data_IF_512333943162
#
_entry.id   IF_512333943162
#
_cell.length_a   1.000
_cell.length_b   1.000
_cell.length_c   1.000
_cell.angle_alpha   90.00
_cell.angle_beta   90.00
_cell.angle_gamma   90.00
#
_symmetry.space_group_name_H-M   'P 1'
#
loop_
_entity.id
_entity.type
_entity.pdbx_description
1 polymer ?
#
# COMPACT_ATOMS: atom_id res chain seq x y z
N UNK A 1 6.58 5.71 24.99
CA UNK A 1 6.55 5.14 23.84
C UNK A 1 5.13 4.17 24.00
N UNK A 2 3.74 4.83 23.24
CA UNK A 2 2.78 3.79 23.62
C UNK A 2 2.77 2.81 22.42
N UNK A 3 2.74 1.25 23.33
CA UNK A 3 2.53 0.34 22.31
C UNK A 3 1.46 0.51 21.12
N UNK A 4 1.84 0.11 20.32
CA UNK A 4 0.75 -0.04 18.82
C UNK A 4 -0.54 -1.01 19.85
N UNK A 5 -1.35 -0.77 19.73
CA UNK A 5 -2.60 -1.67 19.95
C UNK A 5 -3.16 -1.82 18.82
N UNK A 6 -3.57 -3.00 18.51
CA UNK A 6 -4.09 -3.53 16.66
C UNK A 6 -5.65 -3.45 17.09
N UNK A 7 -6.12 -2.23 17.14
CA UNK A 7 -7.39 -1.96 17.42
C UNK A 7 -8.35 -1.65 15.91
N UNK A 8 -9.60 -1.59 16.15
CA UNK A 8 -10.50 -1.41 14.60
C UNK A 8 -9.92 0.16 14.16
N UNK A 9 -9.81 1.50 15.19
CA UNK A 9 -9.14 2.08 14.23
C UNK A 9 -7.74 2.23 13.35
N UNK A 10 -6.75 1.22 14.09
CA UNK A 10 -5.52 1.09 13.18
C UNK A 10 -5.90 0.42 12.42
N UNK A 11 -6.66 -0.83 11.80
CA UNK A 11 -7.14 -1.63 10.90
C UNK A 11 -7.58 -0.53 9.83
N UNK A 12 -8.55 0.89 9.91
CA UNK A 12 -9.23 1.33 9.66
C UNK A 12 -8.33 1.97 8.82
N UNK A 13 -7.02 2.82 9.37
CA UNK A 13 -6.06 3.85 8.98
C UNK A 13 -5.52 2.40 8.14
N UNK A 14 -4.98 1.49 8.58
CA UNK A 14 -4.17 0.55 7.20
C UNK A 14 -4.82 0.58 6.21
N UNK A 15 -6.22 0.32 6.42
CA UNK A 15 -7.36 -0.44 4.99
C UNK A 15 -6.99 1.16 4.07
N UNK A 16 -7.64 2.71 5.08
CA UNK A 16 -7.16 3.60 4.38
C UNK A 16 -5.55 3.79 3.49
N UNK A 17 -4.89 3.52 3.96
CA UNK A 17 -3.35 4.37 3.92
C UNK A 17 -2.96 3.27 2.39
N UNK A 18 -2.91 1.62 2.76
CA UNK A 18 -3.44 0.81 1.33
C UNK A 18 -4.05 1.17 0.44
N UNK A 19 -5.74 1.63 0.32
CA UNK A 19 -5.88 1.57 -0.75
C UNK A 19 -6.09 3.29 -1.73
N UNK A 20 -4.84 4.21 -0.78
CA UNK A 20 -5.05 5.36 -1.17
C UNK A 20 -3.69 5.07 -1.99
N UNK A 21 -2.57 4.24 -1.27
CA UNK A 21 -1.34 4.13 -2.48
C UNK A 21 -1.16 2.94 -3.18
N UNK A 22 -2.12 2.18 -3.29
CA UNK A 22 -2.70 1.40 -4.47
C UNK A 22 -3.29 2.05 -5.59
N UNK A 23 -4.01 3.15 -5.02
CA UNK A 23 -5.12 4.05 -6.28
C UNK A 23 -3.83 4.95 -6.64
N UNK A 24 -2.68 5.42 -5.89
CA UNK A 24 -1.39 6.08 -6.56
C UNK A 24 -0.47 5.29 -7.53
N UNK A 25 -0.30 3.77 -7.00
CA UNK A 25 0.01 3.55 -8.03
C UNK A 25 -0.25 2.93 -8.98
N UNK A 26 -1.56 2.37 -8.97
CA UNK A 26 -2.12 2.57 -10.50
C UNK A 26 -3.18 3.43 -11.54
N UNK A 27 -1.59 4.05 -11.39
CA UNK A 27 -2.02 5.17 -12.58
C UNK A 27 -0.99 5.04 -13.51
N UNK A 28 -1.04 3.99 -14.37
CA UNK A 28 -0.50 3.97 -15.41
C UNK A 28 -0.15 4.80 -16.73
N UNK A 29 -1.10 5.52 -16.58
CA UNK A 29 -0.98 7.25 -17.71
C UNK A 29 -0.50 8.14 -16.99
N UNK A 30 0.12 8.28 -15.69
CA UNK A 30 0.85 9.48 -15.04
C UNK A 30 1.87 9.30 -15.20
N UNK A 31 2.44 10.57 -15.46
CA UNK A 31 3.66 10.80 -15.81
C UNK A 31 4.89 10.09 -14.62
N UNK A 32 5.59 9.68 -14.60
CA UNK A 32 6.84 8.71 -13.51
C UNK A 32 6.72 9.66 -12.16
N UNK A 33 7.41 10.96 -13.04
CA UNK A 33 8.08 11.99 -11.81
C UNK A 33 6.79 12.30 -10.80
N UNK A 34 5.45 12.72 -11.17
CA UNK A 34 4.25 13.25 -10.55
C UNK A 34 4.13 11.75 -9.78
N UNK A 35 3.99 10.74 -10.63
CA UNK A 35 3.47 9.79 -9.86
C UNK A 35 4.39 9.26 -8.88
N UNK A 36 5.88 9.31 -8.96
CA UNK A 36 7.12 9.17 -8.04
C UNK A 36 6.78 10.41 -6.68
N UNK A 37 6.59 11.51 -7.22
CA UNK A 37 5.97 12.67 -6.06
C UNK A 37 5.20 12.03 -4.82
N UNK A 38 3.91 11.60 -5.56
CA UNK A 38 3.11 11.46 -4.29
C UNK A 38 3.09 9.85 -3.74
N UNK A 39 3.45 9.59 -4.45
CA UNK A 39 3.28 7.98 -4.06
C UNK A 39 5.00 7.34 -3.02
N UNK A 40 6.25 8.37 -3.59
CA UNK A 40 7.03 7.87 -2.33
C UNK A 40 6.66 8.14 -1.25
N UNK A 41 5.92 9.54 -0.63
CA UNK A 41 6.04 9.74 0.99
C UNK A 41 5.30 8.56 1.46
N UNK A 42 4.30 7.86 1.28
CA UNK A 42 3.74 7.01 1.16
C UNK A 42 4.61 5.42 1.38
N UNK A 43 5.71 5.31 1.13
CA UNK A 43 6.91 4.09 0.90
C UNK A 43 7.41 4.37 2.16
N UNK A 44 7.90 3.08 2.48
CA UNK A 44 9.13 2.55 3.08
C UNK A 44 10.07 3.08 2.51
N UNK A 45 11.35 3.70 3.43
CA UNK A 45 12.73 3.64 2.63
C UNK A 45 13.16 2.48 2.01
N UNK A 46 13.05 1.42 1.80
CA UNK A 46 13.14 0.29 1.53
C UNK A 46 12.23 0.34 0.21
N UNK A 47 11.05 0.23 0.36
CA UNK A 47 10.44 0.40 -1.06
C UNK A 47 10.55 1.16 -1.74
N UNK A 48 11.08 2.81 -1.37
CA UNK A 48 11.53 3.73 -2.43
C UNK A 48 12.69 3.48 -2.71
N UNK A 49 13.50 2.69 -1.92
CA UNK A 49 15.01 2.08 -3.47
C UNK A 49 14.24 1.01 -4.18
N UNK A 50 13.61 0.30 -3.86
CA UNK A 50 12.69 -0.73 -4.95
C UNK A 50 12.08 -0.41 -6.27
N UNK A 51 11.16 0.50 -5.64
CA UNK A 51 10.15 0.86 -6.10
C UNK A 51 10.57 2.10 -7.47
N UNK A 52 11.66 3.39 -6.92
CA UNK A 52 12.26 4.05 -7.85
C UNK A 52 12.24 3.60 -9.59
N UNK A 53 13.18 2.31 -9.33
CA UNK A 53 13.16 2.12 -10.88
C UNK A 53 11.89 1.76 -11.20
N UNK A 54 11.18 1.82 -10.92
CA UNK A 54 9.38 0.91 -11.44
C UNK A 54 8.96 2.16 -12.55
N UNK A 55 8.49 1.75 -13.88
CA UNK A 55 7.87 2.37 -14.80
C UNK A 55 6.28 2.22 -14.24
N UNK A 56 5.31 3.22 -14.05
CA UNK A 56 3.85 3.11 -13.87
C UNK A 56 3.40 2.23 -15.06
N UNK A 57 3.68 2.91 -16.17
CA UNK A 57 3.74 1.92 -17.68
C UNK A 57 3.51 0.64 -17.33
N UNK A 58 3.99 -0.09 -16.25
CA UNK A 58 4.41 -1.36 -16.35
C UNK A 58 3.23 -2.23 -15.78
N UNK A 59 2.44 -1.03 -15.06
CA UNK A 59 1.03 -1.22 -13.92
C UNK A 59 -0.39 -1.80 -14.41
N UNK A 60 -0.45 -2.73 -14.53
CA UNK A 60 -1.92 -3.57 -14.98
C UNK A 60 -2.93 -2.59 -14.63
N UNK A 61 -3.08 -2.35 -13.14
CA UNK A 61 -3.96 -1.92 -12.25
C UNK A 61 -4.11 -0.52 -12.90
N UNK A 62 -5.48 -0.54 -13.37
CA UNK A 62 -6.09 1.34 -13.32
C UNK A 62 -7.20 1.60 -12.37
N UNK A 63 -7.58 1.03 -11.95
CA UNK A 63 -8.60 1.46 -10.97
C UNK A 63 -8.79 0.35 -9.70
N UNK A 64 -8.66 0.57 -8.54
CA UNK A 64 -9.28 0.08 -7.02
C UNK A 64 -10.56 0.09 -7.12
N UNK A 65 -11.47 -0.98 -7.35
CA UNK A 65 -12.88 -0.84 -7.02
C UNK A 65 -13.06 -1.70 -5.67
N UNK A 66 -12.40 -2.37 -5.27
CA UNK A 66 -12.82 -3.58 -3.69
C UNK A 66 -12.98 -2.66 -2.78
N UNK A 67 -13.16 -2.82 -1.57
CA UNK A 67 -12.96 -2.62 -0.40
C UNK A 67 -11.89 -3.42 0.11
N UNK A 68 -10.42 -2.54 0.81
CA UNK A 68 -9.51 -3.05 1.23
C UNK A 68 -10.50 -3.87 2.82
N UNK A 69 -9.25 -5.40 2.22
CA UNK A 69 -9.67 -6.19 3.04
C UNK A 69 -8.53 -6.49 3.47
N UNK A 70 -8.12 -6.11 5.47
CA UNK A 70 -7.21 -6.10 6.40
C UNK A 70 -7.26 -7.75 6.66
N UNK A 71 -5.74 -8.52 6.36
CA UNK A 71 -5.82 -9.55 6.72
C UNK A 71 -5.55 -9.89 8.11
N UNK A 72 -5.84 -11.36 8.46
CA UNK A 72 -6.41 -11.61 10.17
C UNK A 72 -4.89 -11.45 10.62
N UNK A 73 -3.80 -11.69 9.96
CA UNK A 73 -2.46 -12.03 10.10
C UNK A 73 -1.41 -10.56 10.55
N UNK A 74 -2.30 -9.39 10.45
CA UNK A 74 -1.74 -8.28 10.74
C UNK A 74 -1.59 -7.54 12.33
N UNK A 75 -0.81 -7.26 12.58
CA UNK A 75 0.30 -7.30 13.84
C UNK A 75 -0.22 -5.47 13.94
N UNK A 76 0.40 -5.04 15.32
CA UNK A 76 0.28 -3.77 16.40
C UNK A 76 1.34 -2.96 14.65
N UNK A 77 2.60 -3.30 14.08
CA UNK A 77 3.81 -3.05 13.35
C UNK A 77 3.69 -3.13 12.09
N UNK A 78 2.77 -3.77 11.60
CA UNK A 78 2.60 -4.86 10.37
C UNK A 78 1.35 -5.37 9.75
N UNK A 79 0.93 -4.77 8.63
CA UNK A 79 -0.47 -4.74 8.43
C UNK A 79 -0.78 -5.29 7.10
N UNK A 80 -1.64 -6.30 6.28
CA UNK A 80 -1.45 -6.73 5.11
C UNK A 80 -2.76 -6.42 4.77
N UNK A 81 -2.97 -6.06 3.70
CA UNK A 81 -4.46 -5.52 3.45
C UNK A 81 -4.41 -5.39 1.82
N UNK A 82 -5.42 -6.85 1.34
CA UNK A 82 -6.30 -7.17 0.16
C UNK A 82 -6.96 -6.25 -0.33
N UNK A 83 -6.63 -5.78 -1.76
CA UNK A 83 -7.84 -4.81 -2.57
C UNK A 83 -7.88 -5.54 -3.81
N UNK A 84 -9.18 -5.44 -4.17
CA UNK A 84 -9.64 -5.19 -5.58
C UNK A 84 -9.13 -4.72 -6.44
N UNK A 85 -8.51 -5.15 -7.15
CA UNK A 85 -8.22 -4.06 -8.83
C UNK A 85 -8.89 -4.28 -10.12
N UNK A 86 -8.86 -3.71 -10.87
CA UNK A 86 -9.60 -4.14 -12.41
C UNK A 86 -8.99 -5.25 -12.80
N UNK A 87 -7.74 -5.76 -12.70
CA UNK A 87 -6.38 -6.63 -12.77
C UNK A 87 -6.72 -7.73 -12.74
N UNK A 88 -7.45 -7.66 -10.76
CA UNK A 88 -7.36 -8.80 -9.56
C UNK A 88 -7.19 -8.25 -8.56
N UNK A 89 -6.80 -9.32 -7.52
CA UNK A 89 -6.61 -9.20 -6.18
C UNK A 89 -5.06 -8.71 -5.55
N UNK A 90 -4.85 -7.22 -5.54
CA UNK A 90 -3.54 -7.00 -5.07
C UNK A 90 -3.76 -7.03 -3.46
N UNK A 91 -2.21 -7.28 -3.06
CA UNK A 91 -2.13 -7.39 -1.61
C UNK A 91 -0.61 -6.46 -1.20
N UNK A 92 -1.08 -5.06 -0.38
CA UNK A 92 -0.73 -4.38 -0.28
C UNK A 92 0.06 -4.51 1.31
N UNK A 93 1.86 -4.56 1.59
CA UNK A 93 2.02 -4.95 3.09
C UNK A 93 2.26 -3.39 3.27
N UNK A 94 1.59 -3.66 4.35
CA UNK A 94 2.63 -1.85 5.57
C UNK A 94 3.04 -2.13 6.10
N UNK A 95 4.08 -1.45 6.95
CA UNK A 95 4.45 -1.19 7.70
C UNK A 95 4.54 0.46 8.98
N UNK A 96 4.64 -0.02 10.47
CA UNK A 96 4.71 1.19 10.73
C UNK A 96 5.66 1.12 11.95
N UNK A 97 6.08 2.52 12.10
CA UNK A 97 7.15 2.46 13.08
C UNK A 97 6.42 2.78 14.62
N UNK A 98 5.51 3.26 14.51
CA UNK A 98 5.04 3.64 16.08
C UNK A 98 3.26 3.81 15.76
N UNK A 99 2.47 3.68 16.98
CA UNK A 99 0.90 4.29 16.64
C UNK A 99 0.55 5.21 16.13
N UNK A 100 1.44 6.15 16.28
CA UNK A 100 1.33 7.71 15.89
C UNK A 100 1.57 8.12 14.03
N UNK A 101 2.56 6.87 14.11
CA UNK A 101 3.27 7.14 12.25
C UNK A 101 2.08 6.55 11.59
N UNK A 102 2.39 7.60 10.14
CA UNK A 102 1.20 6.56 9.27
C UNK A 102 1.79 5.65 8.97
N UNK A 103 1.29 4.69 8.22
CA UNK A 103 1.40 3.27 7.69
C UNK A 103 1.99 3.67 6.24
N UNK A 104 3.48 2.58 6.05
CA UNK A 104 3.92 2.80 5.22
C UNK A 104 3.94 1.70 4.24
N UNK A 105 3.86 1.57 2.55
CA UNK A 105 3.79 0.58 2.03
C UNK A 105 5.24 0.19 1.71
N UNK A 106 5.13 -1.12 2.61
CA UNK A 106 6.75 -2.15 2.10
C UNK A 106 6.47 -2.83 0.77
N UNK A 107 5.54 -2.95 0.22
CA UNK A 107 5.37 -4.19 -1.00
C UNK A 107 4.14 -3.74 -1.42
N UNK A 108 3.72 -3.69 -2.87
CA UNK A 108 2.66 -4.23 -3.36
C UNK A 108 3.05 -5.00 -4.42
N UNK A 109 2.05 -6.59 -4.01
CA UNK A 109 1.82 -7.74 -4.92
C UNK A 109 1.20 -7.70 -5.54
N UNK A 110 0.87 -7.65 -6.82
CA UNK A 110 0.33 -8.03 -8.05
C UNK A 110 -0.67 -9.60 -7.95
N UNK A 111 -2.15 -9.46 -8.60
CA UNK A 111 -2.41 -10.84 -8.42
C UNK A 111 -1.81 -11.80 -8.68
N UNK A 112 -1.29 -12.90 -8.38
CA UNK A 112 -1.23 -14.10 -9.20
C UNK A 112 0.44 -14.14 -9.25
N UNK A 113 1.36 -13.48 -8.37
CA UNK A 113 2.29 -13.93 -7.79
C UNK A 113 2.37 -14.39 -6.69
N UNK A 114 2.57 -15.64 -7.19
CA UNK A 114 2.90 -16.79 -5.57
C UNK A 114 4.26 -17.01 -6.01
#
# INVERSE_FOLDING_TARGET
MTEPSWDDTSRKDAAEAARQALTLFARPETEKKTWWKELSPRLSPEARTAYQGVDPANVTATTVTGTPDVDGTASSYLATVSLQANDGTWTVLLSREAADQPWQVERFTPPGAD
#
